data_IF_891624689327
#
_entry.id   IF_891624689327
#
_cell.length_a   1.000
_cell.length_b   1.000
_cell.length_c   1.000
_cell.angle_alpha   90.00
_cell.angle_beta   90.00
_cell.angle_gamma   90.00
#
_symmetry.space_group_name_H-M   'P 1'
#
loop_
_entity.id
_entity.type
_entity.pdbx_description
1 polymer ?
#
# COMPACT_ATOMS: atom_id res chain seq x y z
N UNK A 1 59.91 -33.33 -5.28
CA UNK A 1 59.00 -33.42 -6.41
C UNK A 1 57.57 -33.74 -6.33
N UNK A 2 57.22 -35.01 -6.14
CA UNK A 2 55.95 -35.79 -6.20
C UNK A 2 54.97 -35.40 -4.72
N UNK A 3 56.17 -35.34 -3.32
CA UNK A 3 55.29 -34.47 -2.39
C UNK A 3 54.39 -33.07 -2.55
N UNK A 4 55.40 -32.37 -3.06
CA UNK A 4 54.98 -30.65 -3.18
C UNK A 4 53.90 -30.51 -3.84
N UNK A 5 53.27 -31.50 -4.95
CA UNK A 5 52.22 -31.54 -6.03
C UNK A 5 50.93 -31.98 -5.08
N UNK A 6 51.29 -33.02 -4.66
CA UNK A 6 49.63 -33.27 -3.72
C UNK A 6 49.23 -32.71 -2.82
N UNK A 7 50.64 -31.92 -1.85
CA UNK A 7 49.79 -30.76 -0.70
C UNK A 7 49.38 -29.84 -1.48
N UNK A 8 49.76 -29.40 -2.87
CA UNK A 8 49.10 -28.09 -3.59
C UNK A 8 47.71 -28.51 -3.84
N UNK A 9 47.54 -30.19 -4.56
CA UNK A 9 46.28 -30.97 -5.16
C UNK A 9 45.39 -30.54 -3.80
N UNK A 10 46.20 -31.01 -2.69
CA UNK A 10 45.33 -31.21 -1.32
C UNK A 10 44.77 -30.10 -0.98
N UNK A 11 45.32 -28.97 -0.70
CA UNK A 11 45.14 -27.30 -0.75
C UNK A 11 44.03 -27.16 -1.90
N UNK A 12 44.53 -27.47 -2.96
CA UNK A 12 43.16 -26.83 -4.04
C UNK A 12 41.79 -27.35 -3.78
N UNK A 13 42.01 -28.62 -4.02
CA UNK A 13 40.53 -29.26 -3.37
C UNK A 13 40.02 -29.23 -2.11
N UNK A 14 40.61 -28.65 -1.10
CA UNK A 14 40.22 -28.49 0.48
C UNK A 14 39.40 -27.04 0.14
N UNK A 15 40.32 -26.24 -0.70
CA UNK A 15 39.44 -25.00 -1.49
C UNK A 15 38.05 -24.69 -1.85
N UNK A 16 38.62 -26.03 -2.98
CA UNK A 16 36.90 -26.18 -3.83
C UNK A 16 35.88 -27.08 -3.11
N UNK A 17 36.51 -27.75 -2.22
CA UNK A 17 35.25 -28.16 -0.71
C UNK A 17 34.78 -27.25 -0.31
N UNK A 18 35.34 -26.49 0.78
CA UNK A 18 34.72 -25.15 1.24
C UNK A 18 34.15 -24.33 0.93
N UNK A 19 34.47 -24.01 -0.79
CA UNK A 19 33.63 -23.38 -1.45
C UNK A 19 31.89 -24.08 -1.71
N UNK A 20 31.99 -25.17 -1.91
CA UNK A 20 30.92 -25.94 -2.63
C UNK A 20 29.60 -26.22 -1.28
N UNK A 21 30.06 -26.27 -0.22
CA UNK A 21 29.09 -26.11 1.26
C UNK A 21 28.57 -24.87 1.07
N UNK A 22 27.27 -25.31 0.13
CA UNK A 22 25.99 -24.68 -0.10
C UNK A 22 25.34 -25.34 1.06
N UNK A 23 24.99 -24.70 2.09
CA UNK A 23 24.16 -24.62 2.94
C UNK A 23 23.42 -23.75 3.10
N UNK A 24 21.70 -24.29 2.37
CA UNK A 24 20.98 -23.45 1.56
C UNK A 24 20.15 -22.73 2.58
N UNK A 25 20.47 -23.08 3.80
CA UNK A 25 19.98 -22.49 5.32
C UNK A 25 20.78 -21.27 5.64
N UNK A 26 21.57 -20.90 5.31
CA UNK A 26 22.14 -19.56 5.94
C UNK A 26 22.65 -18.45 4.78
N UNK A 27 23.09 -17.45 5.25
CA UNK A 27 23.54 -16.14 4.61
C UNK A 27 24.71 -16.07 4.78
N UNK A 28 25.90 -16.40 2.84
CA UNK A 28 27.33 -16.42 2.39
C UNK A 28 27.48 -15.14 3.13
N UNK A 29 29.48 -15.17 3.13
CA UNK A 29 29.66 -13.81 3.05
C UNK A 29 29.61 -13.78 1.57
N UNK A 30 29.95 -14.63 0.94
CA UNK A 30 28.96 -13.47 -0.82
C UNK A 30 27.84 -12.86 -1.21
N UNK A 31 26.97 -13.25 -0.23
CA UNK A 31 25.48 -12.91 -0.46
C UNK A 31 26.21 -11.22 -0.53
N UNK A 32 25.30 -10.42 -1.37
CA UNK A 32 25.14 -9.13 -1.56
C UNK A 32 24.00 -8.59 -1.50
N UNK A 33 23.70 -7.41 -0.94
CA UNK A 33 22.57 -7.10 -0.82
C UNK A 33 22.31 -6.21 -2.07
N UNK A 34 21.12 -6.33 -2.61
CA UNK A 34 20.45 -5.70 -3.72
C UNK A 34 20.30 -4.43 -3.52
N UNK A 35 20.36 -3.53 -4.73
CA UNK A 35 20.47 -2.04 -4.68
C UNK A 35 19.00 -1.76 -5.91
N UNK A 36 18.58 -0.47 -5.36
CA UNK A 36 17.41 0.16 -5.94
C UNK A 36 17.88 1.02 -7.01
N UNK A 37 17.73 0.19 -8.36
CA UNK A 37 18.72 0.20 -9.19
C UNK A 37 17.56 1.71 -9.88
N UNK A 38 16.68 0.93 -11.00
CA UNK A 38 15.96 2.31 -11.76
C UNK A 38 14.02 2.15 -11.12
N UNK A 39 13.56 1.65 -10.55
CA UNK A 39 12.68 1.27 -10.03
C UNK A 39 12.39 1.91 -8.08
N UNK A 40 12.52 3.01 -8.57
CA UNK A 40 12.71 3.76 -6.95
C UNK A 40 11.61 4.72 -6.82
N UNK A 41 10.31 4.85 -7.24
CA UNK A 41 9.46 5.78 -7.24
C UNK A 41 7.97 4.55 -7.81
N UNK A 42 7.52 4.27 -6.66
CA UNK A 42 5.52 3.21 -6.56
C UNK A 42 4.46 4.31 -7.62
N UNK A 43 5.08 3.99 -9.23
CA UNK A 43 3.85 5.02 -10.02
C UNK A 43 3.32 4.10 -10.03
N UNK A 44 1.52 4.41 -10.71
CA UNK A 44 0.56 3.28 -11.05
C UNK A 44 0.97 2.78 -12.32
N UNK A 45 0.26 1.49 -12.85
CA UNK A 45 0.31 1.36 -13.74
C UNK A 45 0.09 1.86 -14.73
N UNK A 46 0.53 2.29 -15.97
CA UNK A 46 0.28 3.33 -17.04
C UNK A 46 0.55 2.92 -18.36
N UNK A 47 -0.33 3.33 -19.07
CA UNK A 47 0.58 2.60 -20.62
C UNK A 47 1.09 3.75 -21.50
N UNK A 48 1.36 5.01 -20.77
CA UNK A 48 2.75 5.67 -21.11
C UNK A 48 3.89 5.51 -20.72
N UNK A 49 4.82 5.97 -21.24
CA UNK A 49 6.22 5.46 -21.40
C UNK A 49 6.48 5.61 -19.86
N UNK A 50 7.72 4.38 -19.57
CA UNK A 50 8.41 4.80 -17.80
C UNK A 50 8.87 5.42 -17.67
N UNK A 51 8.58 6.49 -16.67
CA UNK A 51 9.19 7.97 -16.24
C UNK A 51 10.94 7.23 -16.01
N UNK A 52 12.24 8.05 -17.00
CA UNK A 52 12.71 7.97 -16.79
C UNK A 52 13.80 8.43 -15.44
N UNK A 53 14.37 7.56 -14.23
CA UNK A 53 14.48 7.56 -13.09
C UNK A 53 16.30 7.58 -13.11
N UNK A 54 16.84 8.18 -12.33
CA UNK A 54 18.28 8.05 -12.41
C UNK A 54 18.30 7.13 -11.06
N UNK A 55 19.47 6.35 -11.24
CA UNK A 55 19.85 4.96 -10.89
C UNK A 55 20.36 5.36 -9.23
N UNK A 56 19.50 4.68 -8.19
CA UNK A 56 20.36 4.58 -7.21
C UNK A 56 20.87 3.41 -6.85
N UNK A 57 21.86 3.56 -5.55
CA UNK A 57 23.29 2.95 -5.49
C UNK A 57 22.61 2.78 -3.85
N UNK A 58 21.15 2.97 -3.08
CA UNK A 58 21.14 2.49 -1.78
C UNK A 58 20.36 1.06 -2.10
N UNK A 59 20.46 0.27 -0.24
CA UNK A 59 19.97 -0.76 -0.80
C UNK A 59 18.59 -1.13 -0.63
N UNK A 60 18.22 -1.65 -1.62
CA UNK A 60 17.04 -1.87 -1.53
C UNK A 60 16.30 -2.65 -0.59
N UNK A 61 15.34 -2.38 0.07
CA UNK A 61 14.57 -2.48 1.44
C UNK A 61 12.69 -2.82 0.90
N UNK A 62 12.81 -3.93 0.85
CA UNK A 62 11.31 -4.06 1.07
C UNK A 62 10.36 -5.12 1.86
N UNK A 63 9.18 -4.81 2.01
CA UNK A 63 8.22 -5.19 3.41
C UNK A 63 7.52 -6.37 3.41
N UNK A 64 6.94 -7.22 4.54
CA UNK A 64 6.15 -7.92 4.21
C UNK A 64 4.92 -7.37 4.17
N UNK A 65 3.77 -7.87 3.17
CA UNK A 65 2.42 -7.17 2.91
C UNK A 65 1.52 -7.91 3.61
N UNK A 66 1.63 -8.83 4.29
CA UNK A 66 1.07 -9.49 5.13
C UNK A 66 1.38 -9.58 6.62
N UNK A 67 0.08 -10.31 7.20
CA UNK A 67 -0.03 -10.82 8.23
C UNK A 67 0.01 -12.22 8.52
N UNK A 68 1.05 -12.80 9.29
CA UNK A 68 1.61 -14.05 9.16
C UNK A 68 2.26 -15.02 7.74
N UNK A 69 3.05 -13.89 7.06
CA UNK A 69 3.71 -13.91 5.73
C UNK A 69 4.45 -15.14 5.99
N UNK A 70 4.53 -16.80 5.14
CA UNK A 70 5.17 -17.72 5.86
C UNK A 70 6.66 -17.44 4.80
N UNK A 71 7.86 -18.02 5.07
CA UNK A 71 9.02 -18.18 4.75
C UNK A 71 9.51 -19.35 4.74
N UNK A 72 10.22 -19.97 3.80
CA UNK A 72 10.68 -21.35 3.40
C UNK A 72 12.20 -20.99 3.17
N UNK A 73 12.94 -22.32 3.47
CA UNK A 73 14.18 -22.98 3.62
C UNK A 73 15.23 -22.48 2.35
N UNK A 74 14.06 -23.02 1.45
CA UNK A 74 14.43 -22.65 0.00
C UNK A 74 13.29 -22.22 -1.08
N UNK A 75 13.96 -21.68 -2.85
CA UNK A 75 12.97 -21.42 -3.15
C UNK A 75 12.17 -21.87 -4.06
N UNK A 76 12.07 -23.47 -3.34
CA UNK A 76 10.84 -24.08 -4.04
C UNK A 76 9.67 -24.72 -2.85
N UNK A 77 9.69 -24.12 -2.10
CA UNK A 77 8.47 -23.74 -0.71
C UNK A 77 8.22 -25.39 0.35
N UNK A 78 10.00 -26.33 -0.08
CA UNK A 78 9.98 -27.54 0.51
C UNK A 78 9.48 -27.41 1.74
N UNK A 79 9.91 -26.56 2.71
CA UNK A 79 10.33 -26.40 3.96
C UNK A 79 10.20 -25.08 4.34
N UNK A 80 8.72 -25.25 5.71
CA UNK A 80 8.54 -23.79 6.48
C UNK A 80 9.65 -23.60 7.14
N UNK A 81 9.72 -22.01 7.34
CA UNK A 81 11.07 -21.94 8.40
C UNK A 81 10.37 -20.75 9.13
N UNK A 82 9.86 -19.66 9.05
CA UNK A 82 8.96 -19.06 9.74
C UNK A 82 8.14 -17.76 9.67
N UNK A 83 7.43 -16.91 10.35
CA UNK A 83 6.31 -16.17 9.90
C UNK A 83 6.39 -14.95 10.55
N UNK A 84 5.98 -14.12 9.45
CA UNK A 84 6.52 -12.63 9.51
C UNK A 84 5.09 -11.59 9.89
N UNK A 85 5.47 -10.40 10.29
CA UNK A 85 4.21 -9.48 10.80
C UNK A 85 4.63 -8.86 9.30
N UNK A 86 3.41 -8.14 9.31
CA UNK A 86 3.05 -7.29 7.89
C UNK A 86 3.79 -5.84 8.19
N UNK A 87 4.47 -5.26 7.35
CA UNK A 87 5.16 -3.61 7.43
C UNK A 87 6.87 -4.01 7.54
N UNK A 88 7.41 -5.92 8.01
CA UNK A 88 8.22 -6.07 8.71
C UNK A 88 9.40 -5.88 7.63
N UNK A 89 10.57 -5.10 7.66
CA UNK A 89 11.69 -4.80 6.61
C UNK A 89 12.65 -6.12 6.55
N UNK A 90 12.83 -6.06 5.18
CA UNK A 90 13.94 -6.61 4.59
C UNK A 90 15.29 -6.47 3.08
N UNK A 91 15.74 -6.88 3.80
CA UNK A 91 16.99 -6.87 2.61
C UNK A 91 17.21 -8.00 1.77
N UNK A 92 16.95 -7.72 0.63
CA UNK A 92 17.14 -9.08 -0.75
C UNK A 92 18.57 -9.23 -0.94
N UNK A 93 18.06 -10.49 -0.65
CA UNK A 93 20.34 -10.99 -0.65
C UNK A 93 20.43 -11.80 -1.81
N UNK A 94 19.28 -12.42 -2.25
CA UNK A 94 19.14 -13.36 -3.48
C UNK A 94 17.40 -13.42 -4.30
N UNK A 95 17.68 -14.15 -5.56
CA UNK A 95 16.17 -14.31 -5.86
C UNK A 95 16.38 -14.81 -6.91
N UNK A 96 14.94 -16.59 -7.09
CA UNK A 96 14.83 -17.17 -7.64
C UNK A 96 13.51 -17.50 -7.85
N UNK A 97 13.48 -17.99 -8.83
CA UNK A 97 11.58 -18.54 -9.50
C UNK A 97 10.71 -17.67 -8.96
N UNK A 98 10.48 -16.29 -8.95
CA UNK A 98 9.88 -15.71 -8.60
C UNK A 98 9.64 -15.14 -6.92
N UNK A 99 10.97 -15.68 -6.12
CA UNK A 99 10.78 -15.64 -4.59
C UNK A 99 12.03 -14.88 -4.33
N UNK A 100 12.32 -14.09 -3.13
CA UNK A 100 13.61 -13.74 -2.80
C UNK A 100 14.11 -14.30 -1.39
N UNK A 101 15.39 -14.35 -1.54
CA UNK A 101 16.01 -15.23 -0.23
C UNK A 101 16.13 -13.45 0.35
N UNK A 102 15.65 -13.25 1.74
CA UNK A 102 15.52 -12.37 2.44
C UNK A 102 16.24 -12.58 4.05
N UNK A 103 16.53 -11.52 4.22
CA UNK A 103 17.30 -10.51 5.65
C UNK A 103 16.76 -9.87 6.68
N UNK A 104 16.11 -9.36 7.68
CA UNK A 104 15.39 -8.94 8.05
C UNK A 104 16.86 -7.33 8.17
N UNK A 105 15.96 -6.39 8.13
CA UNK A 105 16.72 -5.05 7.79
C UNK A 105 17.15 -4.50 9.11
N UNK A 106 18.43 -4.22 9.04
CA UNK A 106 19.13 -3.66 10.38
C UNK A 106 20.08 -2.60 9.73
N UNK A 107 20.79 -1.42 10.28
CA UNK A 107 21.45 -0.15 9.57
C UNK A 107 22.60 -1.19 9.91
N UNK A 108 22.73 -1.75 11.01
CA UNK A 108 23.88 -1.89 12.35
C UNK A 108 24.48 -3.41 11.82
N UNK A 109 24.13 -4.04 10.66
CA UNK A 109 24.44 -5.32 10.17
C UNK A 109 25.30 -5.26 9.05
N UNK A 110 25.27 -3.77 8.06
CA UNK A 110 25.78 -3.51 7.20
C UNK A 110 27.63 -3.25 7.21
N UNK A 111 28.30 -4.01 6.65
CA UNK A 111 29.33 -3.21 6.62
C UNK A 111 30.53 -4.78 5.82
N UNK A 112 31.89 -3.94 6.22
CA UNK A 112 33.24 -5.22 5.66
C UNK A 112 32.97 -6.53 6.16
N UNK A 113 32.88 -7.85 5.77
CA UNK A 113 32.63 -9.29 6.23
C UNK A 113 33.81 -9.12 7.09
N UNK A 114 34.09 -9.23 8.47
CA UNK A 114 34.74 -10.06 9.38
C UNK A 114 35.56 -11.60 9.02
N UNK A 115 36.23 -11.14 7.97
CA UNK A 115 36.93 -12.42 7.12
C UNK A 115 38.10 -12.22 7.03
N UNK A 116 38.52 -12.70 6.90
CA UNK A 116 40.48 -12.55 5.75
C UNK A 116 40.39 -12.53 4.81
N UNK A 117 39.11 -12.46 3.74
CA UNK A 117 39.52 -11.83 2.43
C UNK A 117 38.28 -10.26 2.53
N UNK A 118 37.24 -10.36 3.80
CA UNK A 118 36.51 -9.35 4.20
C UNK A 118 36.98 -7.98 3.19
N UNK A 119 38.19 -7.58 3.10
CA UNK A 119 38.83 -6.35 2.07
C UNK A 119 38.48 -6.55 0.62
N UNK A 120 38.09 -7.70 0.11
CA UNK A 120 37.32 -7.43 -1.35
C UNK A 120 36.23 -6.92 -1.69
N UNK A 121 35.66 -7.26 -0.50
CA UNK A 121 34.12 -6.59 -0.20
C UNK A 121 33.35 -5.33 -0.10
N UNK A 122 32.19 -4.93 -0.84
CA UNK A 122 31.54 -3.97 -0.88
C UNK A 122 31.22 -3.63 0.95
N UNK A 123 31.32 -2.17 1.80
CA UNK A 123 31.12 -2.21 2.75
C UNK A 123 29.52 -1.68 2.95
N UNK A 124 29.11 -1.23 1.59
CA UNK A 124 27.73 -0.90 1.37
C UNK A 124 26.55 -1.98 1.84
N UNK A 125 27.40 -3.21 0.78
CA UNK A 125 26.14 -3.90 0.07
C UNK A 125 26.57 -5.41 0.67
N UNK A 126 27.23 -5.79 1.90
CA UNK A 126 27.58 -7.07 3.05
C UNK A 126 27.36 -6.61 3.82
N UNK A 127 27.33 -7.78 4.45
CA UNK A 127 27.26 -8.19 6.55
C UNK A 127 28.74 -8.19 7.37
N UNK A 128 28.62 -7.44 8.08
CA UNK A 128 29.65 -7.36 8.92
C UNK A 128 29.95 -9.21 9.40
N UNK A 129 28.60 -9.20 10.11
CA UNK A 129 29.15 -10.95 10.34
C UNK A 129 27.34 -12.00 9.61
N UNK A 130 27.95 -12.19 8.38
CA UNK A 130 26.64 -12.65 7.36
C UNK A 130 26.04 -13.62 8.58
N UNK A 131 26.90 -15.01 9.48
CA UNK A 131 26.23 -15.88 10.23
C UNK A 131 25.39 -15.72 11.55
N UNK A 132 25.66 -14.67 11.53
CA UNK A 132 24.77 -13.99 12.51
C UNK A 132 23.56 -13.04 12.51
N UNK A 133 22.95 -12.58 11.03
CA UNK A 133 22.17 -12.26 10.68
C UNK A 133 20.91 -12.60 10.78
N UNK A 134 19.73 -11.73 10.92
CA UNK A 134 18.38 -12.45 11.36
C UNK A 134 17.65 -12.94 9.78
N UNK A 135 18.26 -14.19 9.33
CA UNK A 135 17.97 -14.78 8.13
C UNK A 135 16.18 -15.04 8.23
N UNK A 136 15.94 -14.71 7.47
CA UNK A 136 13.72 -14.46 6.99
C UNK A 136 13.72 -15.90 6.38
N UNK A 137 14.36 -16.14 5.35
CA UNK A 137 14.08 -17.39 4.49
C UNK A 137 13.70 -16.58 3.11
N UNK A 138 13.28 -17.62 2.27
CA UNK A 138 12.84 -17.48 0.90
C UNK A 138 11.17 -16.93 0.84
N UNK A 139 10.43 -16.12 0.75
CA UNK A 139 9.26 -15.33 0.49
C UNK A 139 9.08 -15.07 -0.92
N UNK A 140 7.85 -15.55 -1.12
CA UNK A 140 7.40 -15.21 -2.71
C UNK A 140 7.10 -13.20 -3.36
N UNK A 141 7.80 -13.24 -4.18
CA UNK A 141 7.68 -11.97 -4.37
C UNK A 141 6.37 -11.33 -4.38
N UNK A 142 5.65 -12.04 -4.80
CA UNK A 142 3.71 -11.16 -4.42
C UNK A 142 3.56 -11.44 -3.22
N UNK A 143 4.51 -11.33 -2.18
CA UNK A 143 3.67 -11.72 -0.59
C UNK A 143 5.11 -10.28 0.32
N UNK A 144 5.65 -9.71 -0.93
CA UNK A 144 6.85 -8.87 -0.73
C UNK A 144 5.73 -7.04 -0.60
N UNK A 145 6.47 -6.33 -0.38
CA UNK A 145 6.12 -4.83 -0.90
C UNK A 145 7.04 -4.16 -1.01
N UNK A 146 7.73 -3.92 -1.88
CA UNK A 146 8.74 -2.81 -3.12
C UNK A 146 8.85 -2.09 -2.33
N UNK A 147 8.17 -0.95 -1.96
CA UNK A 147 8.15 0.16 -1.34
C UNK A 147 7.85 0.29 -0.23
N UNK A 148 8.49 1.99 0.51
CA UNK A 148 8.24 2.09 1.69
C UNK A 148 7.23 3.17 1.88
N UNK A 149 6.91 3.72 0.77
CA UNK A 149 5.71 4.48 0.13
C UNK A 149 4.73 4.56 -0.61
N UNK A 150 3.75 5.27 -0.73
CA UNK A 150 2.79 4.98 -1.29
C UNK A 150 2.81 5.14 -2.99
N UNK A 151 1.58 4.93 -3.67
CA UNK A 151 1.90 4.96 -5.02
C UNK A 151 1.69 6.37 -5.23
N UNK A 152 2.56 6.91 -6.16
CA UNK A 152 2.61 8.64 -6.11
C UNK A 152 2.78 8.95 -8.06
N UNK A 153 1.86 10.17 -8.19
CA UNK A 153 1.48 10.77 -9.37
C UNK A 153 3.00 10.80 -10.04
N UNK A 154 3.02 10.32 -11.26
CA UNK A 154 4.62 10.80 -11.77
C UNK A 154 4.86 11.83 -12.82
N UNK A 155 3.86 12.73 -12.63
CA UNK A 155 4.01 14.38 -13.14
C UNK A 155 4.43 15.25 -12.03
N UNK A 156 4.23 14.66 -10.77
CA UNK A 156 4.54 15.98 -9.59
C UNK A 156 5.42 14.79 -8.31
N UNK A 157 5.35 13.34 -8.62
CA UNK A 157 5.87 12.56 -7.21
C UNK A 157 5.32 12.78 -6.41
N UNK A 158 4.24 13.17 -6.15
CA UNK A 158 3.38 13.47 -4.66
C UNK A 158 2.43 12.28 -4.69
N UNK A 159 2.29 11.75 -3.35
CA UNK A 159 1.07 10.81 -2.95
C UNK A 159 -0.26 10.87 -3.72
N UNK A 160 -0.58 9.88 -4.06
CA UNK A 160 -1.92 9.74 -4.85
C UNK A 160 -2.88 9.42 -3.33
N UNK A 161 -3.89 10.45 -3.27
CA UNK A 161 -4.74 10.30 -1.87
C UNK A 161 -5.91 9.29 -2.73
N UNK A 162 -6.44 8.43 -1.72
CA UNK A 162 -8.11 7.92 -1.70
C UNK A 162 -8.71 8.03 -0.93
N UNK A 163 -10.00 8.49 -0.95
CA UNK A 163 -11.03 7.99 -0.31
C UNK A 163 -11.51 6.82 0.13
N UNK A 164 -11.84 6.11 1.57
CA UNK A 164 -12.58 5.40 1.75
C UNK A 164 -13.79 5.60 1.44
N UNK A 165 -14.44 4.60 0.42
CA UNK A 165 -16.15 5.46 0.24
C UNK A 165 -16.72 4.20 -0.88
N UNK A 166 -18.29 4.19 -1.52
CA UNK A 166 -18.43 3.26 -2.40
C UNK A 166 -17.96 4.06 -3.86
N UNK A 167 -17.33 2.93 -4.59
CA UNK A 167 -17.19 3.46 -5.51
C UNK A 167 -17.54 2.53 -7.23
N UNK A 168 -18.85 1.88 -6.66
CA UNK A 168 -19.23 0.94 -7.42
C UNK A 168 -20.49 0.55 -6.81
N UNK A 169 -21.68 0.37 -7.57
CA UNK A 169 -22.71 0.17 -7.39
C UNK A 169 -23.28 -1.37 -6.63
N UNK A 170 -22.38 -2.30 -7.05
CA UNK A 170 -22.76 -3.14 -7.00
C UNK A 170 -21.95 -3.75 -4.99
N UNK A 171 -20.75 -2.99 -4.66
CA UNK A 171 -20.79 -2.84 -3.65
C UNK A 171 -21.27 -2.19 -2.53
N UNK A 172 -22.59 -1.81 -2.94
CA UNK A 172 -23.48 -1.33 -1.66
C UNK A 172 -24.11 -2.56 -1.14
N UNK A 173 -24.28 -3.88 -2.02
CA UNK A 173 -24.87 -4.85 -1.81
C UNK A 173 -24.83 -5.64 -0.89
N UNK A 174 -23.26 -5.52 -0.68
CA UNK A 174 -22.24 -6.89 -0.03
C UNK A 174 -21.18 -5.57 1.07
N UNK A 175 -21.95 -4.45 1.29
CA UNK A 175 -20.90 -3.53 2.28
C UNK A 175 -20.44 -3.91 3.71
N UNK A 176 -21.77 -4.20 3.84
CA UNK A 176 -22.09 -4.83 5.38
C UNK A 176 -20.96 -6.09 5.80
N UNK A 177 -20.85 -6.63 4.76
CA UNK A 177 -19.27 -7.45 4.98
C UNK A 177 -18.13 -7.02 5.25
N UNK A 178 -17.92 -5.87 4.92
CA UNK A 178 -17.01 -5.10 5.32
C UNK A 178 -16.84 -4.07 6.39
N UNK A 179 -18.10 -3.53 6.43
CA UNK A 179 -18.44 -2.01 7.49
C UNK A 179 -18.77 -2.65 8.74
N UNK A 180 -19.02 -2.42 9.60
CA UNK A 180 -19.54 -1.89 10.71
C UNK A 180 -20.36 -0.92 10.91
N UNK A 181 -21.27 0.08 10.50
CA UNK A 181 -21.63 1.23 11.04
C UNK A 181 -20.96 2.25 9.93
N UNK A 182 -19.83 3.22 9.91
CA UNK A 182 -19.36 4.03 9.34
C UNK A 182 -17.84 3.45 9.36
N UNK A 183 -17.63 2.22 9.98
CA UNK A 183 -16.20 1.81 10.37
C UNK A 183 -15.99 0.62 9.36
N UNK A 184 -14.61 0.67 8.45
CA UNK A 184 -14.22 -0.01 7.67
C UNK A 184 -13.24 -1.19 8.26
N UNK A 185 -13.41 -2.23 8.44
CA UNK A 185 -12.69 -3.64 8.99
C UNK A 185 -11.14 -3.53 7.84
N UNK A 186 -10.05 -3.56 8.66
CA UNK A 186 -8.85 -3.74 8.10
C UNK A 186 -8.92 -5.04 8.05
N UNK A 187 -7.68 -5.80 7.01
CA UNK A 187 -7.69 -6.92 7.18
C UNK A 187 -5.83 -7.19 7.21
N UNK A 188 -5.86 -8.25 7.64
CA UNK A 188 -4.24 -8.55 7.69
C UNK A 188 -3.72 -9.18 6.73
N UNK A 189 -4.03 -9.31 5.09
CA UNK A 189 -3.88 -9.99 4.50
C UNK A 189 -4.84 -9.59 3.00
N UNK A 190 -4.29 -10.14 1.65
CA UNK A 190 -5.11 -9.75 0.55
C UNK A 190 -6.31 -10.36 0.13
N UNK A 191 -6.28 -12.23 0.64
CA UNK A 191 -8.04 -12.62 0.89
C UNK A 191 -9.02 -12.10 1.74
N UNK A 192 -8.78 -11.20 2.26
CA UNK A 192 -9.62 -10.20 3.06
C UNK A 192 -10.45 -11.64 4.31
N UNK A 193 -9.85 -12.44 4.71
CA UNK A 193 -10.36 -13.45 5.57
C UNK A 193 -10.19 -13.10 6.94
N UNK A 194 -9.42 -12.55 7.47
CA UNK A 194 -8.68 -12.46 9.12
C UNK A 194 -8.12 -10.52 8.75
N UNK A 195 -9.56 -10.22 10.19
CA UNK A 195 -9.37 -8.86 10.42
C UNK A 195 -8.07 -8.11 11.22
N UNK A 196 -7.98 -7.39 11.41
CA UNK A 196 -6.92 -6.22 12.31
C UNK A 196 -7.73 -5.88 13.47
N UNK A 197 -6.68 -5.24 14.33
CA UNK A 197 -7.33 -4.08 15.55
C UNK A 197 -7.61 -2.66 14.76
N UNK A 198 -6.61 -2.55 13.46
CA UNK A 198 -7.01 -1.43 13.02
C UNK A 198 -8.29 -1.24 11.99
N UNK A 199 -8.87 -0.10 12.14
CA UNK A 199 -10.57 0.44 11.58
C UNK A 199 -9.87 1.63 10.49
N UNK A 200 -11.10 2.27 9.88
CA UNK A 200 -11.04 3.38 8.92
C UNK A 200 -11.88 3.92 8.70
N UNK A 201 -12.31 4.93 8.78
CA UNK A 201 -13.95 5.77 8.94
C UNK A 201 -14.32 6.49 7.05
N UNK A 202 -15.83 5.98 6.74
CA UNK A 202 -15.90 6.13 5.63
C UNK A 202 -15.64 7.57 5.88
N UNK A 203 -15.43 7.81 3.83
CA UNK A 203 -14.32 9.45 3.89
C UNK A 203 -13.44 9.52 4.19
N UNK A 204 -12.70 8.82 4.93
CA UNK A 204 -11.10 9.11 5.41
C UNK A 204 -10.16 9.10 4.45
N UNK A 205 -9.28 9.89 4.52
CA UNK A 205 -7.94 9.87 3.06
C UNK A 205 -7.09 8.69 3.67
N UNK A 206 -6.30 7.65 2.60
CA UNK A 206 -5.74 6.87 2.92
C UNK A 206 -4.59 6.79 1.70
N UNK A 207 -3.66 5.98 1.78
CA UNK A 207 -2.63 6.23 0.44
C UNK A 207 -2.39 4.78 0.12
N UNK A 208 -2.64 4.41 -1.29
CA UNK A 208 -2.60 3.17 -1.63
C UNK A 208 -1.04 2.72 -1.53
N UNK A 209 -0.62 1.63 -1.33
CA UNK A 209 0.71 1.15 -1.02
C UNK A 209 0.96 -0.35 -2.59
N UNK A 210 0.59 -0.97 -2.38
CA UNK A 210 -0.16 -2.29 -3.48
C UNK A 210 -1.48 -2.78 -3.45
N UNK A 211 -1.34 -3.18 -5.03
CA UNK A 211 -2.41 -4.40 -5.31
C UNK A 211 -2.55 -5.65 -5.11
N UNK A 212 -3.39 -6.47 -4.91
CA UNK A 212 -3.50 -7.90 -5.21
C UNK A 212 -2.92 -8.32 -6.21
N UNK A 213 -2.34 -9.51 -6.63
CA UNK A 213 -2.53 -9.83 -8.40
C UNK A 213 -3.73 -9.93 -9.07
N UNK A 214 -4.94 -10.33 -8.55
CA UNK A 214 -5.73 -9.75 -9.37
C UNK A 214 -6.45 -8.26 -9.11
N UNK A 215 -5.92 -7.71 -8.37
CA UNK A 215 -6.37 -5.97 -8.49
C UNK A 215 -7.45 -6.11 -7.52
N UNK A 216 -8.27 -6.60 -6.81
CA UNK A 216 -9.41 -7.29 -6.41
C UNK A 216 -9.32 -6.50 -4.48
N UNK A 217 -8.32 -6.40 -4.05
CA UNK A 217 -7.84 -5.87 -2.63
C UNK A 217 -6.54 -5.22 -2.78
N UNK A 218 -7.07 -4.46 -1.95
CA UNK A 218 -5.58 -2.82 -1.91
C UNK A 218 -5.17 -3.02 -0.14
N UNK A 219 -3.42 -2.86 -0.78
CA UNK A 219 -2.97 -2.33 0.43
C UNK A 219 -2.90 -0.75 1.03
N UNK A 220 -3.27 -0.51 1.86
CA UNK A 220 -3.61 0.85 2.16
C UNK A 220 -3.11 1.11 4.21
N UNK A 221 -2.46 2.82 4.19
CA UNK A 221 -1.96 3.46 5.33
C UNK A 221 -2.70 4.48 5.37
N UNK A 222 -3.05 4.83 6.25
CA UNK A 222 -3.13 6.39 6.88
C UNK A 222 -1.88 7.18 6.20
N UNK A 223 -1.04 6.71 6.67
CA UNK A 223 -0.16 7.77 6.36
C UNK A 223 0.83 7.36 4.42
N UNK A 224 1.44 8.48 4.04
CA UNK A 224 1.95 8.14 2.37
C UNK A 224 3.76 7.58 2.69
N UNK A 225 4.30 7.35 4.13
CA UNK A 225 5.22 6.85 4.07
C UNK A 225 5.91 5.85 5.39
N UNK A 226 6.12 4.71 5.38
CA UNK A 226 6.52 4.07 6.38
C UNK A 226 7.11 4.42 7.22
N UNK A 227 8.40 5.17 6.42
CA UNK A 227 9.48 5.74 7.92
C UNK A 227 8.60 6.97 8.71
N UNK A 228 7.34 7.25 8.78
CA UNK A 228 6.60 7.71 9.38
C UNK A 228 6.36 7.60 11.17
N UNK A 229 6.45 7.99 11.99
CA UNK A 229 6.51 7.88 13.64
C UNK A 229 5.37 7.25 14.33
N UNK A 230 4.31 8.24 13.71
CA UNK A 230 3.06 8.32 14.36
C UNK A 230 2.16 7.31 13.82
N UNK A 231 1.13 6.85 14.73
CA UNK A 231 -0.25 6.20 14.60
C UNK A 231 -0.53 5.70 13.37
N UNK A 232 0.52 4.89 12.76
CA UNK A 232 0.10 4.19 11.36
C UNK A 232 -0.50 2.88 11.58
N UNK A 233 -1.30 2.51 10.99
CA UNK A 233 -1.90 0.89 10.14
C UNK A 233 -1.27 0.90 8.56
N UNK A 234 -1.13 -0.75 8.73
CA UNK A 234 -1.08 -0.87 6.83
C UNK A 234 -1.89 -1.93 6.57
N UNK A 235 -2.92 -2.56 6.20
CA UNK A 235 -3.38 -3.65 6.09
C UNK A 235 -4.74 -3.17 4.41
N UNK A 236 -5.08 -4.17 4.23
CA UNK A 236 -5.63 -4.67 2.90
C UNK A 236 -7.40 -4.74 3.19
N UNK A 237 -7.88 -4.19 2.31
CA UNK A 237 -9.28 -3.64 2.01
C UNK A 237 -9.57 -3.97 0.65
N UNK A 238 -10.95 -4.38 0.23
CA UNK A 238 -11.55 -4.37 -1.32
C UNK A 238 -10.90 -3.03 -2.00
N UNK A 239 -10.17 -3.03 -3.03
CA UNK A 239 -10.09 -2.37 -4.11
C UNK A 239 -11.02 -1.65 -3.89
N UNK A 240 -12.07 -1.89 -4.25
CA UNK A 240 -13.54 -0.96 -4.87
C UNK A 240 -13.96 -0.39 -4.01
N UNK A 241 -13.65 -0.10 -2.49
CA UNK A 241 -13.89 0.36 -1.80
C UNK A 241 -12.68 1.97 -1.61
N UNK A 242 -12.33 2.56 -2.56
CA UNK A 242 -10.97 2.87 -3.00
C UNK A 242 -11.23 4.06 -4.11
N UNK A 243 -11.38 5.18 -3.29
CA UNK A 243 -11.66 6.59 -4.89
C UNK A 243 -10.58 7.62 -4.56
N UNK A 244 -10.18 7.22 -5.84
CA UNK A 244 -9.15 8.32 -5.83
C UNK A 244 -9.37 9.57 -5.88
N UNK A 245 -8.76 11.08 -5.22
CA UNK A 245 -9.92 12.10 -5.09
C UNK A 245 -8.94 12.99 -5.00
N UNK A 246 -7.15 12.65 -5.44
CA UNK A 246 -6.70 14.15 -6.01
C UNK A 246 -5.24 14.35 -5.28
N UNK A 247 -4.83 15.54 -4.96
CA UNK A 247 -3.14 15.84 -4.81
C UNK A 247 -3.25 16.87 -4.03
N UNK A 248 -3.07 17.81 -4.81
CA UNK A 248 -2.29 19.05 -4.57
C UNK A 248 -3.56 19.96 -4.43
N UNK A 249 -4.10 20.63 -5.24
CA UNK A 249 -5.21 21.75 -5.37
C UNK A 249 -6.39 21.23 -4.11
N UNK A 250 -6.70 21.91 -3.43
CA UNK A 250 -7.72 21.52 -2.31
C UNK A 250 -8.69 22.77 -2.34
N UNK A 251 -10.04 22.61 -3.03
CA UNK A 251 -10.75 23.46 -2.77
C UNK A 251 -11.97 23.22 -1.37
N UNK A 252 -11.97 24.07 -0.83
CA UNK A 252 -13.19 24.30 0.50
C UNK A 252 -14.34 24.83 -0.36
N UNK A 253 -15.54 23.97 0.19
CA UNK A 253 -16.48 24.46 -0.27
C UNK A 253 -17.25 25.43 0.92
N UNK A 254 -17.58 26.59 0.33
CA UNK A 254 -18.14 27.45 1.44
C UNK A 254 -19.62 27.75 1.37
N UNK A 255 -20.25 26.79 2.44
CA UNK A 255 -21.93 26.71 2.15
C UNK A 255 -22.67 27.79 2.50
N UNK A 256 -22.04 29.03 2.85
CA UNK A 256 -22.31 30.04 3.50
C UNK A 256 -22.95 31.13 2.29
N UNK A 257 -22.39 30.60 1.11
CA UNK A 257 -22.46 31.67 -0.01
C UNK A 257 -23.25 30.53 -1.02
N UNK A 258 -23.49 28.94 -0.69
CA UNK A 258 -24.22 28.18 -1.44
C UNK A 258 -24.87 27.65 -0.78
N UNK A 259 -26.54 27.89 -1.31
CA UNK A 259 -27.26 27.84 -0.43
C UNK A 259 -28.31 25.98 -0.75
N UNK A 260 -28.08 26.13 -1.91
CA UNK A 260 -29.22 24.90 -2.70
C UNK A 260 -28.45 23.46 -3.50
N UNK A 261 -27.72 23.79 -4.83
CA UNK A 261 -26.94 23.06 -5.26
C UNK A 261 -25.39 23.55 -6.02
N UNK A 262 -24.30 22.82 -6.18
CA UNK A 262 -23.39 22.76 -6.75
C UNK A 262 -24.13 22.35 -8.28
N UNK A 263 -23.82 23.05 -9.46
CA UNK A 263 -23.79 22.62 -10.67
C UNK A 263 -22.38 22.03 -11.15
N UNK A 264 -22.65 20.65 -11.77
CA UNK A 264 -21.50 19.83 -12.33
C UNK A 264 -22.03 19.19 -13.92
N UNK A 265 -20.88 19.46 -14.76
CA UNK A 265 -21.34 18.67 -16.21
C UNK A 265 -20.09 17.45 -15.61
N UNK A 266 -21.32 16.34 -15.87
CA UNK A 266 -20.81 14.31 -15.83
C UNK A 266 -20.16 14.01 -16.90
N UNK A 267 -19.76 14.91 -17.83
CA UNK A 267 -19.01 14.85 -19.49
C UNK A 267 -19.03 15.49 -20.17
N UNK A 268 -17.64 15.34 -20.72
CA UNK A 268 -17.41 16.64 -21.59
C UNK A 268 -17.93 16.37 -22.97
N UNK A 269 -18.12 15.11 -23.14
CA UNK A 269 -17.78 14.42 -24.51
C UNK A 269 -20.14 14.70 -24.89
N UNK A 270 -20.80 14.93 -23.71
CA UNK A 270 -22.14 14.88 -23.67
C UNK A 270 -22.73 15.65 -22.52
N UNK A 271 -22.49 17.25 -22.15
CA UNK A 271 -22.75 17.64 -21.01
C UNK A 271 -24.45 17.59 -20.63
N UNK A 272 -24.52 16.60 -19.46
CA UNK A 272 -25.67 16.19 -19.22
C UNK A 272 -25.20 17.27 -17.43
N UNK A 273 -26.15 18.68 -17.12
CA UNK A 273 -26.16 19.10 -16.09
C UNK A 273 -26.82 18.54 -14.59
N UNK A 274 -25.71 17.82 -13.73
CA UNK A 274 -26.10 17.50 -13.02
C UNK A 274 -26.21 18.47 -12.09
N UNK A 275 -27.61 18.74 -10.85
CA UNK A 275 -27.26 19.64 -9.24
C UNK A 275 -27.27 19.00 -8.50
N UNK A 276 -26.31 19.09 -7.74
CA UNK A 276 -26.01 18.42 -6.42
C UNK A 276 -26.02 19.04 -5.37
N UNK A 277 -27.40 18.79 -4.53
CA UNK A 277 -27.66 19.36 -3.10
C UNK A 277 -26.64 19.29 -2.63
N UNK A 278 -26.46 20.68 -1.50
CA UNK A 278 -25.31 20.81 -0.50
C UNK A 278 -25.92 19.48 0.47
N UNK A 279 -27.16 19.09 0.97
CA UNK A 279 -27.61 17.80 1.50
C UNK A 279 -26.62 16.69 1.72
N UNK A 280 -26.48 16.77 0.31
CA UNK A 280 -26.00 15.21 -0.23
C UNK A 280 -24.66 15.26 -0.73
N UNK A 281 -23.68 16.24 -0.06
CA UNK A 281 -22.71 16.64 -0.48
C UNK A 281 -21.45 15.37 1.22
N UNK A 282 -20.78 14.35 0.82
CA UNK A 282 -20.10 14.00 2.11
C UNK A 282 -18.64 15.03 2.22
N UNK A 283 -18.70 16.12 2.83
CA UNK A 283 -17.26 16.38 3.01
C UNK A 283 -17.32 17.48 2.73
N UNK A 284 -16.43 18.72 2.90
CA UNK A 284 -16.40 20.07 2.75
C UNK A 284 -14.98 20.71 1.57
N UNK A 285 -13.99 19.44 1.65
CA UNK A 285 -12.88 19.27 1.01
C UNK A 285 -12.90 18.47 -0.30
N UNK A 286 -12.53 19.27 -1.13
CA UNK A 286 -12.99 18.72 -2.67
C UNK A 286 -11.12 18.48 -3.05
N UNK A 287 -10.55 18.01 -3.78
CA UNK A 287 -9.09 17.74 -4.13
C UNK A 287 -8.98 17.86 -5.72
N UNK A 288 -8.21 18.23 -6.59
CA UNK A 288 -7.97 18.56 -8.26
C UNK A 288 -7.66 17.06 -8.04
N UNK A 289 -8.54 16.20 -9.27
CA UNK A 289 -7.57 15.00 -9.92
C UNK A 289 -6.57 14.42 -10.53
N UNK A 290 -6.37 16.46 -11.50
CA UNK A 290 -5.38 16.61 -12.42
C UNK A 290 -3.98 16.53 -11.62
N UNK A 291 -4.12 17.12 -10.26
CA UNK A 291 -2.83 17.30 -9.79
C UNK A 291 -2.63 19.29 -9.71
N UNK A 292 -0.69 19.27 -10.28
CA UNK A 292 -0.63 20.37 -10.22
C UNK A 292 -0.51 19.98 -11.86
N UNK A 293 -1.12 21.17 -12.43
CA UNK A 293 -0.54 21.34 -14.06
C UNK A 293 0.76 21.66 -14.55
N UNK A 294 1.79 20.99 -14.98
CA UNK A 294 2.80 22.30 -15.51
C UNK A 294 3.17 23.38 -16.19
N UNK A 295 1.86 24.04 -16.27
CA UNK A 295 1.63 24.92 -16.71
C UNK A 295 -0.13 25.75 -16.79
N UNK A 296 -0.37 26.90 -16.91
CA UNK A 296 -1.24 27.56 -16.22
C UNK A 296 -2.50 26.82 -17.09
N UNK A 297 -3.60 26.47 -16.30
CA UNK A 297 -4.89 25.86 -16.60
C UNK A 297 -5.72 26.91 -17.67
N UNK A 298 -5.65 26.23 -19.21
CA UNK A 298 -6.03 27.53 -20.44
C UNK A 298 -7.41 27.90 -19.96
N UNK A 299 -8.35 26.66 -19.78
CA UNK A 299 -10.07 26.41 -19.81
C UNK A 299 -10.46 26.61 -18.67
N UNK A 300 -10.32 26.42 -17.44
CA UNK A 300 -10.80 26.65 -15.79
C UNK A 300 -11.51 25.55 -15.36
N UNK A 301 -11.91 24.89 -16.09
CA UNK A 301 -12.28 23.50 -15.85
C UNK A 301 -11.37 22.19 -14.41
N UNK A 302 -11.96 21.94 -13.96
CA UNK A 302 -11.06 21.02 -12.76
C UNK A 302 -11.76 19.98 -12.51
N UNK A 303 -11.17 18.82 -12.77
CA UNK A 303 -11.38 17.40 -12.39
C UNK A 303 -11.75 17.05 -10.40
N UNK A 304 -12.62 16.60 -10.71
CA UNK A 304 -13.32 16.47 -8.96
C UNK A 304 -13.38 14.75 -8.94
N UNK A 305 -13.27 14.38 -7.72
CA UNK A 305 -14.26 13.32 -7.50
C UNK A 305 -15.09 13.55 -6.39
N UNK A 306 -16.43 13.59 -6.58
CA UNK A 306 -17.02 13.82 -5.56
C UNK A 306 -17.32 12.87 -4.60
N UNK A 307 -17.35 13.28 -3.17
CA UNK A 307 -18.30 12.50 -2.61
C UNK A 307 -19.62 12.46 -2.13
N UNK A 308 -20.30 11.60 -2.22
CA UNK A 308 -21.93 12.22 -2.66
C UNK A 308 -22.74 10.96 -1.38
N UNK A 309 -23.58 10.91 -0.85
CA UNK A 309 -24.36 10.37 -0.20
C UNK A 309 -25.19 9.28 -0.74
N UNK A 310 -25.39 8.18 -0.42
CA UNK A 310 -26.31 7.62 -1.34
C UNK A 310 -27.78 7.52 -1.40
N UNK A 311 -27.50 8.04 -0.25
CA UNK A 311 -29.27 8.41 0.15
C UNK A 311 -29.61 10.04 -0.22
N UNK A 312 -30.70 10.23 -1.28
CA UNK A 312 -30.78 11.43 -1.52
C UNK A 312 -31.82 11.99 0.03
N UNK A 313 -30.83 13.24 0.83
CA UNK A 313 -31.47 13.40 2.47
C UNK A 313 -32.46 14.55 1.76
N UNK A 314 -33.00 14.52 0.71
CA UNK A 314 -34.18 15.56 0.43
C UNK A 314 -34.88 15.27 0.05
N UNK A 315 -35.15 13.67 -0.50
CA UNK A 315 -36.48 12.90 -0.87
C UNK A 315 -36.24 11.79 -0.75
N UNK A 316 -35.38 11.06 0.02
CA UNK A 316 -35.14 9.96 0.63
C UNK A 316 -35.99 9.85 1.76
N UNK A 317 -36.89 8.75 2.23
CA UNK A 317 -37.81 8.66 3.41
C UNK A 317 -37.68 7.06 3.99
N UNK A 318 -37.74 7.17 5.64
CA UNK A 318 -37.77 5.89 6.13
C UNK A 318 -39.29 5.34 6.79
N UNK A 319 -39.42 4.25 6.04
CA UNK A 319 -40.84 4.00 6.54
C UNK A 319 -40.77 3.39 7.96
N UNK A 320 -41.62 4.22 9.15
CA UNK A 320 -41.65 3.59 10.57
C UNK A 320 -42.40 2.37 10.65
N UNK A 321 -42.39 1.63 12.03
CA UNK A 321 -42.95 0.29 11.93
C UNK A 321 -44.63 0.63 12.67
N UNK A 322 -45.08 1.94 12.15
CA UNK A 322 -46.55 2.23 12.12
C UNK A 322 -46.72 2.35 10.48
N UNK A 323 -45.86 2.82 10.06
CA UNK A 323 -46.39 3.33 8.35
C UNK A 323 -46.23 4.55 7.94
N UNK A 324 -45.45 5.19 9.19
CA UNK A 324 -45.43 6.50 9.03
C UNK A 324 -43.77 6.91 8.18
N UNK A 325 -44.15 8.41 7.58
CA UNK A 325 -42.69 8.28 6.85
C UNK A 325 -42.30 9.29 7.64
N UNK A 326 -40.68 9.09 7.53
CA UNK A 326 -39.93 9.78 8.23
C UNK A 326 -38.88 9.91 6.66
N UNK A 327 -38.92 12.16 6.76
CA UNK A 327 -37.73 12.33 5.88
C UNK A 327 -36.27 12.17 6.29
N UNK A 328 -35.29 11.68 5.52
CA UNK A 328 -33.99 11.57 5.93
C UNK A 328 -33.32 12.68 6.21
N UNK A 329 -33.87 14.19 5.87
CA UNK A 329 -33.12 15.56 6.21
C UNK A 329 -33.40 15.46 7.56
N UNK A 330 -34.89 15.28 8.44
CA UNK A 330 -35.45 15.03 9.77
C UNK A 330 -34.50 14.58 10.85
N UNK A 331 -33.67 13.58 10.14
CA UNK A 331 -32.51 12.59 11.15
C UNK A 331 -31.26 13.91 11.51
N UNK A 332 -31.08 15.14 10.63
CA UNK A 332 -30.50 15.47 11.52
C UNK A 332 -31.16 16.32 12.24
N UNK A 333 -32.16 16.62 12.09
CA UNK A 333 -32.78 17.55 13.47
C UNK A 333 -32.73 16.69 14.51
N UNK A 334 -33.29 15.43 14.29
CA UNK A 334 -33.12 14.56 15.38
C UNK A 334 -32.36 14.41 16.05
N UNK A 335 -30.88 13.99 15.42
CA UNK A 335 -29.51 13.95 15.77
C UNK A 335 -28.70 15.64 16.66
N UNK A 336 -29.26 16.60 16.38
CA UNK A 336 -29.08 17.51 16.64
C UNK A 336 -30.09 18.23 18.03
N UNK A 337 -31.58 17.33 18.21
CA UNK A 337 -31.96 17.33 19.01
C UNK A 337 -32.03 16.30 20.45
N UNK A 338 -30.93 15.75 19.63
CA UNK A 338 -30.00 14.29 21.04
C UNK A 338 -30.89 13.36 21.21
N UNK A 339 -32.49 13.08 20.25
CA UNK A 339 -33.39 12.49 20.37
C UNK A 339 -32.30 10.84 20.30
N UNK A 340 -32.89 9.60 21.25
CA UNK A 340 -32.60 8.59 20.72
C UNK A 340 -33.52 8.05 19.48
N UNK A 341 -33.09 7.19 18.39
CA UNK A 341 -33.86 6.44 17.61
C UNK A 341 -33.60 5.30 17.74
N UNK A 342 -34.70 4.01 18.35
CA UNK A 342 -34.85 2.63 17.97
C UNK A 342 -35.08 2.73 16.74
N UNK A 343 -33.77 1.70 16.12
CA UNK A 343 -34.37 1.23 14.80
C UNK A 343 -34.43 -0.31 14.81
N UNK A 344 -35.80 -0.86 14.52
CA UNK A 344 -35.91 -2.13 14.59
C UNK A 344 -35.69 -2.73 13.42
N UNK A 345 -34.81 -3.88 12.79
CA UNK A 345 -34.35 -4.13 11.80
C UNK A 345 -34.65 -5.36 11.43
#
# INVERSE_FOLDING_TARGET
MKQLNLIRNLFSVAVMITLACNVSAQVSIRDRIQIMDKDIFNYPESTEAPVKTKKSKTNRIVYSDRTGNQSYEDPYFQRKRSSHGIGTPYYIVGEKNGTYKLVQADPDITGKPKSIIGFLYNSKRHFKEPRKVNYAGWIPSENVLMYDHARINPRNNQPIRYRIGINSINKLFDIHQFFNGDTLKIYGEPFLKTTTDAVVVSGEVVYLYKLDKSGKSALISNVPALSDSTKRFLGWVPADLLAEVGQNEVYHIDYSRYRDSLLCAVNLMYPDTLALHNANIQGTMLFNLDGNPAGPMTNGNIRLNYPLSVWDKNWNKIINIKGGDIMVSDVRKMEAENKNVNIHV
#
